data_IF_699653246342
#
_entry.id   IF_699653246342
#
_cell.length_a   1.000
_cell.length_b   1.000
_cell.length_c   1.000
_cell.angle_alpha   90.00
_cell.angle_beta   90.00
_cell.angle_gamma   90.00
#
_symmetry.space_group_name_H-M   'P 1'
#
loop_
_entity.id
_entity.type
_entity.pdbx_description
1 polymer ?
#
# COMPACT_ATOMS: atom_id res chain seq x y z
N UNK A 1 27.82 8.29 4.98
CA UNK A 1 27.41 8.23 3.87
C UNK A 1 26.24 6.83 4.04
N UNK A 2 26.14 6.44 5.06
CA UNK A 2 25.18 5.48 5.59
C UNK A 2 23.39 5.93 5.59
N UNK A 3 23.62 7.01 6.42
CA UNK A 3 22.25 7.63 6.56
C UNK A 3 21.38 8.62 5.35
N UNK A 4 22.00 8.65 4.53
CA UNK A 4 21.55 8.78 3.66
C UNK A 4 21.28 7.50 2.55
N UNK A 5 22.05 6.58 2.42
CA UNK A 5 21.28 5.66 1.85
C UNK A 5 20.27 4.70 2.55
N UNK A 6 20.31 5.01 3.75
CA UNK A 6 18.96 4.28 4.61
C UNK A 6 17.66 5.60 4.23
N UNK A 7 18.00 6.82 4.38
CA UNK A 7 16.55 7.58 3.58
C UNK A 7 16.61 7.44 2.30
N UNK A 8 17.10 6.91 1.33
CA UNK A 8 16.46 6.60 0.34
C UNK A 8 15.66 5.18 0.25
N UNK A 9 16.25 4.54 1.29
CA UNK A 9 15.92 3.26 0.82
C UNK A 9 14.13 3.25 1.65
N UNK A 10 13.97 3.86 2.84
CA UNK A 10 12.95 3.78 3.26
C UNK A 10 11.58 4.76 2.29
N UNK A 11 12.00 5.79 1.52
CA UNK A 11 11.44 6.06 0.56
C UNK A 11 11.12 5.43 -0.40
N UNK A 12 12.11 4.50 -0.93
CA UNK A 12 11.21 3.97 -1.99
C UNK A 12 10.39 2.74 -1.20
N UNK A 13 10.41 2.36 -0.38
CA UNK A 13 9.65 1.19 0.42
C UNK A 13 8.49 2.31 0.78
N UNK A 14 8.36 3.17 1.25
CA UNK A 14 7.01 4.02 1.28
C UNK A 14 6.39 4.36 0.10
N UNK A 15 6.89 4.69 -1.22
CA UNK A 15 6.38 4.90 -2.64
C UNK A 15 6.24 2.96 -3.11
N UNK A 16 6.61 1.92 -2.48
CA UNK A 16 6.11 0.51 -2.63
C UNK A 16 5.02 0.64 -2.20
N UNK A 17 4.96 0.43 -0.56
CA UNK A 17 3.44 0.79 0.28
C UNK A 17 2.11 1.16 -0.18
N UNK A 18 2.67 2.52 -0.95
CA UNK A 18 1.53 3.61 -1.47
C UNK A 18 1.52 2.53 -2.59
N UNK A 19 1.62 2.41 -3.72
CA UNK A 19 1.70 1.54 -4.98
C UNK A 19 0.84 0.34 -4.81
N UNK A 20 0.91 -0.50 -3.61
CA UNK A 20 0.63 -1.74 -2.75
C UNK A 20 -0.85 -1.77 -2.45
N UNK A 21 -0.70 -0.69 -1.81
CA UNK A 21 -2.54 0.07 -1.53
C UNK A 21 -3.20 0.25 -2.33
N UNK A 22 -3.11 1.45 -3.43
CA UNK A 22 -3.43 1.63 -4.59
C UNK A 22 -4.12 0.76 -5.11
N UNK A 23 -2.88 -0.63 -5.69
CA UNK A 23 -3.54 -1.67 -6.17
C UNK A 23 -4.80 -2.05 -5.53
N UNK A 24 -4.34 -1.96 -4.28
CA UNK A 24 -5.67 -2.77 -3.59
C UNK A 24 -6.52 -2.43 -3.69
N UNK A 25 -6.88 -1.12 -3.59
CA UNK A 25 -8.31 -0.15 -3.46
C UNK A 25 -8.62 -0.46 -4.82
N UNK A 26 -7.78 -0.73 -6.02
CA UNK A 26 -8.63 -0.44 -7.62
C UNK A 26 -9.48 -1.81 -7.30
N UNK A 27 -8.39 -2.78 -6.95
CA UNK A 27 -9.29 -4.38 -6.83
C UNK A 27 -10.42 -4.61 -6.22
N UNK A 28 -10.67 -3.17 -5.18
CA UNK A 28 -11.93 -3.34 -4.13
C UNK A 28 -13.08 -2.71 -5.24
N UNK A 29 -12.53 -1.92 -5.77
CA UNK A 29 -13.90 -0.91 -7.15
C UNK A 29 -14.40 -2.15 -8.01
N UNK A 30 -13.26 -2.35 -8.40
CA UNK A 30 -13.37 -3.56 -9.44
C UNK A 30 -14.63 -4.45 -9.07
N UNK A 31 -14.00 -5.27 -8.15
CA UNK A 31 -15.14 -6.10 -7.06
C UNK A 31 -16.46 -5.30 -6.76
N UNK A 32 -16.71 -4.30 -6.44
CA UNK A 32 -17.70 -3.61 -6.05
C UNK A 32 -18.29 -2.97 -7.73
N UNK A 33 -17.86 -2.75 -8.24
CA UNK A 33 -18.56 -2.70 -10.14
C UNK A 33 -19.31 -4.00 -10.22
N UNK A 34 -18.45 -5.46 -10.35
CA UNK A 34 -19.09 -6.16 -10.45
C UNK A 34 -20.33 -6.90 -9.99
N UNK A 35 -20.33 -6.83 -8.33
CA UNK A 35 -21.30 -6.56 -7.55
C UNK A 35 -23.17 -5.71 -8.05
N UNK A 36 -22.14 -4.48 -8.66
CA UNK A 36 -23.67 -3.94 -8.88
C UNK A 36 -23.61 -4.14 -9.97
N UNK A 37 -23.37 -4.85 -11.19
CA UNK A 37 -23.64 -5.53 -12.16
C UNK A 37 -24.44 -6.82 -12.45
N UNK A 38 -23.99 -7.35 -11.32
CA UNK A 38 -24.97 -8.92 -10.76
C UNK A 38 -26.00 -8.29 -10.20
N UNK A 39 -26.58 -7.36 -9.58
CA UNK A 39 -27.57 -6.60 -9.17
C UNK A 39 -28.44 -5.97 -9.84
N UNK A 40 -27.97 -5.61 -11.00
CA UNK A 40 -28.81 -5.09 -12.02
C UNK A 40 -29.01 -6.31 -12.92
N UNK A 41 -28.01 -6.89 -13.35
CA UNK A 41 -29.08 -8.55 -14.15
C UNK A 41 -29.67 -9.20 -14.13
N UNK A 42 -29.55 -9.35 -12.45
CA UNK A 42 -30.58 -10.38 -11.29
C UNK A 42 -32.09 -9.45 -11.47
N UNK A 43 -31.94 -8.45 -11.26
CA UNK A 43 -33.20 -7.47 -11.42
C UNK A 43 -33.67 -7.25 -12.77
N UNK A 44 -33.47 -7.16 -13.34
CA UNK A 44 -33.45 -7.80 -15.03
C UNK A 44 -34.29 -9.09 -15.21
N UNK A 45 -33.59 -9.87 -15.21
CA UNK A 45 -33.95 -11.43 -15.31
C UNK A 45 -35.26 -11.41 -13.88
N UNK A 46 -35.30 -10.61 -13.42
CA UNK A 46 -36.53 -10.99 -12.26
C UNK A 46 -38.27 -10.45 -13.11
N UNK A 47 -37.68 -9.13 -13.63
CA UNK A 47 -38.66 -8.78 -14.50
C UNK A 47 -39.35 -9.30 -15.33
N UNK A 48 -38.08 -10.33 -16.30
CA UNK A 48 -38.37 -10.82 -17.56
C UNK A 48 -39.32 -11.79 -17.32
N UNK A 49 -38.40 -12.61 -16.01
CA UNK A 49 -39.67 -13.70 -15.42
C UNK A 49 -40.97 -13.41 -14.84
N UNK A 50 -41.06 -12.64 -14.53
CA UNK A 50 -42.73 -11.70 -14.35
C UNK A 50 -43.23 -11.12 -15.76
N UNK A 51 -42.69 -10.55 -16.70
CA UNK A 51 -43.66 -10.44 -17.30
C UNK A 51 -43.88 -11.97 -18.66
N UNK A 52 -43.06 -12.86 -18.68
CA UNK A 52 -43.41 -14.11 -19.13
C UNK A 52 -44.38 -15.02 -18.41
N UNK A 53 -44.64 -14.44 -17.26
CA UNK A 53 -45.35 -15.20 -16.20
C UNK A 53 -46.79 -14.61 -16.21
N UNK A 54 -46.69 -13.16 -16.68
CA UNK A 54 -47.78 -12.54 -17.44
C UNK A 54 -48.28 -12.91 -18.53
N UNK A 55 -47.57 -13.03 -19.50
CA UNK A 55 -47.85 -13.46 -21.06
C UNK A 55 -48.10 -14.89 -21.06
N UNK A 56 -48.08 -15.37 -20.37
CA UNK A 56 -48.39 -16.96 -19.74
C UNK A 56 -49.98 -16.64 -19.62
N UNK A 57 -49.94 -16.01 -18.43
CA UNK A 57 -52.06 -16.31 -18.31
C UNK A 57 -52.36 -15.55 -18.87
N UNK A 58 -51.90 -14.15 -19.87
CA UNK A 58 -53.16 -14.06 -20.87
C UNK A 58 -53.24 -14.61 -21.98
N UNK A 59 -51.97 -16.02 -22.37
CA UNK A 59 -52.28 -16.42 -23.27
C UNK A 59 -51.72 -15.73 -24.53
N UNK A 60 -50.62 -15.03 -24.44
CA UNK A 60 -49.58 -13.70 -25.02
C UNK A 60 -48.52 -14.79 -25.70
N UNK A 61 -48.26 -15.92 -26.44
CA UNK A 61 -47.01 -16.76 -26.55
C UNK A 61 -46.15 -16.40 -27.15
N UNK A 62 -46.35 -14.77 -28.14
CA UNK A 62 -45.08 -14.07 -28.13
C UNK A 62 -44.20 -13.47 -27.71
N UNK A 63 -44.85 -13.09 -26.45
CA UNK A 63 -44.72 -12.19 -25.27
C UNK A 63 -43.66 -12.74 -24.80
N UNK A 64 -44.43 -14.23 -23.92
CA UNK A 64 -43.78 -15.29 -23.52
C UNK A 64 -42.58 -15.69 -24.00
N UNK A 65 -42.31 -16.27 -25.40
CA UNK A 65 -41.30 -16.41 -25.89
C UNK A 65 -39.80 -15.35 -25.89
N UNK A 66 -40.08 -14.17 -26.44
CA UNK A 66 -39.44 -12.88 -26.45
C UNK A 66 -38.65 -13.24 -24.91
N UNK A 67 -39.33 -13.15 -23.63
CA UNK A 67 -39.30 -12.74 -22.71
C UNK A 67 -38.57 -14.18 -21.79
N UNK A 68 -38.81 -15.25 -22.48
CA UNK A 68 -37.99 -16.92 -21.98
C UNK A 68 -36.99 -16.63 -22.74
N UNK A 69 -36.86 -16.06 -23.80
CA UNK A 69 -35.50 -16.35 -24.74
C UNK A 69 -34.39 -15.03 -24.46
N UNK A 70 -34.79 -13.97 -23.19
CA UNK A 70 -34.16 -12.92 -23.01
C UNK A 70 -33.63 -13.22 -21.52
N UNK A 71 -34.48 -14.18 -20.99
CA UNK A 71 -33.78 -14.37 -19.72
C UNK A 71 -32.88 -15.57 -19.54
N UNK A 72 -33.24 -16.00 -20.59
CA UNK A 72 -31.87 -17.42 -21.09
C UNK A 72 -30.28 -16.91 -21.29
N UNK A 73 -30.36 -15.73 -21.97
CA UNK A 73 -29.38 -14.87 -22.38
C UNK A 73 -28.95 -14.04 -21.19
N UNK A 74 -29.77 -13.60 -20.39
CA UNK A 74 -29.46 -12.67 -19.01
C UNK A 74 -29.06 -13.93 -18.03
N UNK A 75 -29.43 -14.71 -17.89
CA UNK A 75 -29.00 -16.58 -16.54
C UNK A 75 -27.40 -16.58 -17.41
N UNK A 76 -27.07 -16.56 -18.34
CA UNK A 76 -25.53 -16.73 -19.04
C UNK A 76 -24.79 -15.51 -18.85
N UNK A 77 -24.81 -14.05 -18.91
CA UNK A 77 -24.93 -13.00 -18.57
C UNK A 77 -24.08 -12.80 -16.89
N UNK A 78 -25.04 -13.78 -16.23
CA UNK A 78 -24.83 -13.18 -14.53
C UNK A 78 -24.03 -14.50 -14.39
N UNK A 79 -24.25 -15.92 -14.93
CA UNK A 79 -22.47 -16.75 -14.80
C UNK A 79 -21.61 -16.59 -14.95
N UNK A 80 -21.15 -15.46 -15.87
CA UNK A 80 -20.35 -14.70 -16.77
C UNK A 80 -19.50 -14.15 -15.60
N UNK A 81 -20.62 -12.65 -14.91
CA UNK A 81 -20.52 -12.30 -13.97
C UNK A 81 -20.06 -12.31 -12.46
N UNK A 82 -20.59 -13.77 -12.31
CA UNK A 82 -20.15 -14.92 -10.90
C UNK A 82 -18.70 -15.10 -11.21
N UNK A 83 -18.03 -15.38 -12.49
CA UNK A 83 -16.88 -16.10 -12.43
C UNK A 83 -16.03 -14.89 -12.25
N UNK A 84 -16.43 -13.56 -12.78
CA UNK A 84 -15.53 -12.47 -12.85
C UNK A 84 -15.38 -11.96 -11.22
N UNK A 85 -16.67 -12.27 -10.59
CA UNK A 85 -16.29 -11.94 -9.38
C UNK A 85 -15.60 -12.88 -8.34
N UNK A 86 -15.32 -13.95 -8.35
CA UNK A 86 -14.29 -14.80 -8.46
C UNK A 86 -13.00 -14.53 -8.10
N UNK A 87 -12.73 -14.04 -9.58
CA UNK A 87 -11.32 -14.11 -10.44
C UNK A 87 -11.33 -12.31 -9.04
N UNK A 88 -11.96 -11.24 -9.37
CA UNK A 88 -11.53 -10.03 -8.42
C UNK A 88 -11.28 -10.45 -7.02
N UNK A 89 -12.48 -11.62 -6.20
CA UNK A 89 -11.96 -11.96 -4.85
C UNK A 89 -10.33 -12.52 -5.18
N UNK A 90 -9.96 -12.80 -5.88
CA UNK A 90 -8.76 -13.98 -5.86
C UNK A 90 -7.44 -12.52 -5.71
N UNK A 91 -7.94 -11.65 -7.13
CA UNK A 91 -7.12 -10.57 -7.05
C UNK A 91 -7.02 -9.61 -5.82
N UNK A 92 -7.90 -9.56 -4.87
CA UNK A 92 -8.02 -9.17 -3.64
C UNK A 92 -7.01 -9.54 -2.36
N UNK A 93 -7.17 -11.00 -2.93
CA UNK A 93 -6.29 -11.87 -1.69
C UNK A 93 -5.24 -11.61 -2.01
N UNK A 94 -4.60 -11.79 -3.57
CA UNK A 94 -3.15 -11.17 -3.74
C UNK A 94 -2.85 -9.86 -3.84
N UNK A 95 -3.57 -8.87 -3.76
CA UNK A 95 -3.50 -7.65 -3.33
C UNK A 95 -3.19 -7.17 -1.86
N UNK A 96 -3.53 -7.98 -1.24
CA UNK A 96 -3.65 -7.91 -0.05
C UNK A 96 -2.21 -8.81 0.98
N UNK A 97 -2.00 -10.08 0.36
CA UNK A 97 -1.06 -10.50 0.16
C UNK A 97 0.43 -9.66 0.29
N UNK A 98 0.61 -8.94 -1.14
CA UNK A 98 1.63 -8.14 -1.68
C UNK A 98 1.37 -6.85 -0.79
N UNK A 99 0.56 -6.30 0.22
CA UNK A 99 0.27 -5.12 0.61
C UNK A 99 1.27 -5.38 2.17
N UNK A 100 1.09 -6.86 2.79
CA UNK A 100 1.24 -6.98 3.89
C UNK A 100 2.56 -7.10 3.72
N UNK A 101 3.41 -7.81 2.70
CA UNK A 101 4.70 -8.19 2.34
C UNK A 101 4.96 -6.69 2.12
N UNK A 102 5.05 -5.21 1.17
CA UNK A 102 4.86 -3.80 1.41
C UNK A 102 5.05 -3.57 2.84
N UNK A 103 4.38 -3.59 3.62
CA UNK A 103 4.15 -3.21 4.92
C UNK A 103 5.59 -3.37 5.90
N UNK A 104 5.75 -4.67 6.13
CA UNK A 104 6.48 -5.46 6.81
C UNK A 104 8.18 -5.05 6.36
N UNK A 105 8.50 -4.59 5.38
CA UNK A 105 9.57 -4.06 4.04
C UNK A 105 9.90 -2.32 4.93
N UNK A 106 8.38 -1.97 4.59
CA UNK A 106 8.73 -0.51 5.34
C UNK A 106 8.82 -0.42 6.78
N UNK A 107 8.36 -1.28 8.01
CA UNK A 107 8.46 -0.93 9.31
C UNK A 107 10.25 -1.34 9.18
N UNK A 108 10.33 -2.67 8.41
CA UNK A 108 11.84 -2.97 9.19
C UNK A 108 12.80 -1.70 8.11
N UNK A 109 12.35 -0.83 7.04
CA UNK A 109 13.35 0.15 7.02
C UNK A 109 13.18 1.58 7.52
N UNK A 110 11.75 1.27 8.25
CA UNK A 110 11.93 2.91 9.13
C UNK A 110 12.82 2.73 10.75
N UNK A 111 13.06 1.14 10.98
CA UNK A 111 14.00 0.74 12.12
C UNK A 111 15.23 0.74 11.88
N UNK A 112 15.73 -0.04 10.88
CA UNK A 112 17.38 0.49 10.07
C UNK A 112 17.75 2.55 9.86
N UNK A 113 16.50 2.99 9.34
CA UNK A 113 16.92 4.74 9.38
C UNK A 113 17.15 5.08 10.88
N UNK A 114 16.26 4.75 11.68
CA UNK A 114 15.87 5.17 13.32
C UNK A 114 17.80 4.68 13.78
N UNK A 115 17.82 3.36 13.92
CA UNK A 115 19.66 2.91 13.93
C UNK A 115 20.65 4.07 13.01
N UNK A 116 20.19 4.27 12.10
CA UNK A 116 21.44 5.14 11.16
C UNK A 116 21.28 6.37 11.88
N UNK A 117 20.00 6.97 12.22
CA UNK A 117 19.55 8.49 12.61
C UNK A 117 20.87 8.21 14.25
N UNK A 118 20.72 7.30 14.95
CA UNK A 118 21.12 7.27 16.28
C UNK A 118 22.61 6.55 15.84
N UNK A 119 23.22 5.92 15.70
CA UNK A 119 24.55 6.00 14.80
C UNK A 119 25.23 7.07 14.63
N UNK A 120 24.26 7.91 13.64
CA UNK A 120 25.42 9.36 13.64
C UNK A 120 25.46 10.34 14.52
N UNK A 121 24.36 10.27 15.34
CA UNK A 121 24.03 11.27 16.54
C UNK A 121 25.50 10.69 17.64
N UNK A 122 25.63 9.22 17.71
CA UNK A 122 26.42 8.81 18.69
C UNK A 122 28.06 9.36 18.06
N UNK A 123 28.18 9.10 16.65
CA UNK A 123 29.50 9.78 16.23
C UNK A 123 29.28 11.16 16.38
N UNK A 124 28.72 12.26 15.98
CA UNK A 124 28.52 13.45 16.21
C UNK A 124 28.78 13.73 17.25
N UNK A 125 28.26 12.85 18.62
CA UNK A 125 28.88 14.05 19.89
C UNK A 125 29.80 13.03 20.32
N UNK A 126 30.85 12.16 19.77
CA UNK A 126 31.91 11.45 19.94
C UNK A 126 33.26 12.48 19.41
N UNK A 127 32.50 13.05 18.34
CA UNK A 127 33.62 13.89 17.67
C UNK A 127 33.78 15.20 18.61
N UNK A 128 32.49 15.52 18.70
CA UNK A 128 32.28 16.64 19.56
C UNK A 128 33.47 17.06 20.80
N UNK A 129 33.44 15.56 21.60
CA UNK A 129 34.11 14.92 22.62
C UNK A 129 35.72 15.58 22.40
N UNK A 130 35.37 14.45 21.30
CA UNK A 130 37.30 14.80 20.45
C UNK A 130 38.04 15.53 20.74
N UNK A 131 36.92 16.71 20.01
CA UNK A 131 37.59 17.83 19.85
C UNK A 131 37.69 18.98 21.24
N UNK A 132 36.80 18.65 21.70
CA UNK A 132 36.90 19.03 23.20
C UNK A 132 38.41 18.94 24.03
N UNK A 133 38.17 18.10 24.32
CA UNK A 133 39.60 17.60 24.72
C UNK A 133 40.86 17.21 24.13
N UNK A 134 41.29 17.66 22.57
CA UNK A 134 42.22 18.26 21.90
C UNK A 134 42.29 19.69 22.00
N UNK A 135 40.77 20.61 22.14
CA UNK A 135 41.40 22.03 22.63
C UNK A 135 41.65 22.66 24.23
N UNK A 136 41.20 21.61 25.12
CA UNK A 136 41.77 21.21 26.35
C UNK A 136 43.39 21.59 26.49
N UNK A 137 43.53 20.14 25.62
CA UNK A 137 45.16 19.82 25.64
C UNK A 137 46.02 20.75 25.45
N UNK A 138 45.71 21.44 23.95
CA UNK A 138 46.05 22.72 23.18
C UNK A 138 46.58 23.74 24.53
N UNK A 139 44.90 23.97 25.59
CA UNK A 139 45.00 25.24 26.37
C UNK A 139 46.14 25.06 27.40
N UNK A 140 46.24 24.03 27.80
CA UNK A 140 47.27 23.44 28.71
C UNK A 140 49.06 23.64 27.93
N UNK A 141 49.19 23.19 27.33
CA UNK A 141 49.81 23.15 26.41
C UNK A 141 50.58 24.37 26.37
N UNK A 142 49.79 25.55 25.99
CA UNK A 142 50.01 26.97 25.77
C UNK A 142 50.53 27.49 27.20
N UNK A 143 49.57 27.38 28.35
CA UNK A 143 49.68 28.21 29.63
C UNK A 143 51.11 27.66 30.12
N UNK A 144 51.40 26.40 30.24
CA UNK A 144 52.79 25.74 30.50
C UNK A 144 54.05 26.58 29.81
N UNK A 145 53.43 26.39 28.24
CA UNK A 145 54.87 27.46 28.05
C UNK A 145 54.50 28.98 28.15
N UNK A 146 53.95 29.51 28.34
CA UNK A 146 53.56 30.70 29.08
C UNK A 146 54.18 31.04 30.32
N UNK A 147 53.82 29.49 31.48
CA UNK A 147 54.81 29.81 32.75
C UNK A 147 56.13 29.50 32.80
N UNK A 148 56.51 28.18 31.14
CA UNK A 148 58.23 28.52 31.25
C UNK A 148 58.66 29.81 30.98
N UNK A 149 58.16 30.63 30.23
CA UNK A 149 58.94 31.82 29.51
C UNK A 149 58.91 32.66 30.68
N UNK A 150 57.75 32.56 31.44
CA UNK A 150 58.02 33.79 32.78
C UNK A 150 59.10 33.70 33.67
N UNK A 151 59.22 32.52 34.05
CA UNK A 151 59.92 31.77 34.85
C UNK A 151 61.15 31.56 34.62
N UNK A 152 61.37 32.27 33.22
CA UNK A 152 63.20 32.04 32.83
C UNK A 152 64.38 33.19 32.38
N UNK A 153 63.56 34.06 33.30
CA UNK A 153 63.92 35.41 34.11
C UNK A 153 64.24 35.86 35.43
#
# INVERSE_FOLDING_TARGET
>A
MELARAALLLRVAETEAEKAEGVLQQAFMSRQQIEQNIRTIQSRRDALKKNAQDALSVGDSEQWILSSSESAFIDQKERKLNEDLIRANERIHVAQEAMLVQQQKLEQMKSLYREAMRARAAAEDLRAQKAADEFFLIKQHAAKKKIAKETLI
#
